data_IF_652445635153
#
_entry.id   IF_652445635153
#
_cell.length_a   1.000
_cell.length_b   1.000
_cell.length_c   1.000
_cell.angle_alpha   90.00
_cell.angle_beta   90.00
_cell.angle_gamma   90.00
#
_symmetry.space_group_name_H-M   'P 1'
#
loop_
_entity.id
_entity.type
_entity.pdbx_description
1 polymer ?
#
# COMPACT_ATOMS: atom_id res chain seq x y z
N UNK A 1 -23.99 -15.40 44.32
CA UNK A 1 -25.06 -15.72 44.00
C UNK A 1 -26.32 -14.64 44.13
N UNK A 2 -26.01 -14.08 45.02
CA UNK A 2 -26.68 -13.13 45.83
C UNK A 2 -26.93 -11.52 45.01
N UNK A 3 -26.40 -11.20 44.06
CA UNK A 3 -26.39 -10.27 43.31
C UNK A 3 -27.72 -10.21 42.27
N UNK A 4 -27.12 -11.04 41.86
CA UNK A 4 -28.21 -12.01 40.82
C UNK A 4 -29.63 -11.69 40.95
N UNK A 5 -29.82 -12.57 42.31
CA UNK A 5 -30.94 -12.80 43.37
C UNK A 5 -31.96 -11.57 43.15
N UNK A 6 -31.05 -10.57 43.81
CA UNK A 6 -31.86 -9.39 43.98
C UNK A 6 -31.96 -8.34 43.13
N UNK A 7 -30.97 -8.93 41.72
CA UNK A 7 -31.41 -7.92 40.18
C UNK A 7 -32.76 -8.56 40.05
N UNK A 8 -32.49 -9.61 40.05
CA UNK A 8 -34.48 -10.30 39.35
C UNK A 8 -35.25 -10.42 40.34
N UNK A 9 -35.33 -9.56 41.47
CA UNK A 9 -36.69 -9.38 42.39
C UNK A 9 -36.85 -7.88 42.69
N UNK A 10 -36.32 -7.35 42.22
CA UNK A 10 -36.25 -5.87 41.62
C UNK A 10 -36.39 -5.55 40.25
N UNK A 11 -38.29 -5.23 39.64
CA UNK A 11 -38.44 -5.07 38.15
C UNK A 11 -37.39 -4.04 37.64
N UNK A 12 -37.89 -2.75 38.65
CA UNK A 12 -37.26 -1.39 38.17
C UNK A 12 -35.56 -1.29 37.89
N UNK A 13 -34.58 -2.13 38.92
CA UNK A 13 -33.51 -2.17 38.91
C UNK A 13 -33.19 -3.28 37.41
N UNK A 14 -33.73 -4.14 37.36
CA UNK A 14 -33.72 -5.37 36.20
C UNK A 14 -33.88 -4.35 34.91
N UNK A 15 -35.14 -3.42 34.68
CA UNK A 15 -34.90 -2.82 33.70
C UNK A 15 -34.34 -1.59 33.38
N UNK A 16 -33.91 -0.86 34.33
CA UNK A 16 -32.61 -0.33 34.26
C UNK A 16 -31.26 -0.56 34.21
N UNK A 17 -31.08 -2.15 34.30
CA UNK A 17 -29.86 -2.43 33.50
C UNK A 17 -30.14 -3.11 32.52
N UNK A 18 -31.10 -3.29 31.94
CA UNK A 18 -31.32 -3.92 30.29
C UNK A 18 -31.11 -2.69 29.61
N UNK A 19 -31.35 -1.35 29.78
CA UNK A 19 -31.69 -0.34 29.12
C UNK A 19 -30.33 0.33 28.85
N UNK A 20 -29.43 -0.06 30.24
CA UNK A 20 -27.88 0.87 30.62
C UNK A 20 -27.38 -0.18 29.41
N UNK A 21 -27.19 -1.48 29.42
CA UNK A 21 -26.74 -2.46 28.64
C UNK A 21 -27.12 -1.95 26.98
N UNK A 22 -28.18 -1.80 26.67
CA UNK A 22 -28.71 -1.77 25.04
C UNK A 22 -28.17 -0.34 24.79
N UNK A 23 -27.55 0.48 25.36
CA UNK A 23 -27.28 1.89 25.62
C UNK A 23 -25.75 1.85 24.90
N UNK A 24 -25.15 1.02 26.37
CA UNK A 24 -23.84 0.71 25.97
C UNK A 24 -23.58 -0.44 24.99
N UNK A 25 -24.02 -0.95 24.72
CA UNK A 25 -23.93 -1.82 22.93
C UNK A 25 -23.88 -1.16 21.64
N UNK A 26 -25.11 -0.27 22.15
CA UNK A 26 -25.56 0.36 21.03
C UNK A 26 -24.33 1.29 20.46
N UNK A 27 -23.75 1.97 21.78
CA UNK A 27 -22.56 2.95 21.77
C UNK A 27 -21.41 2.36 21.07
N UNK A 28 -20.85 0.97 21.67
CA UNK A 28 -20.15 0.38 21.37
C UNK A 28 -19.84 -0.46 19.60
N UNK A 29 -21.39 -0.66 19.63
CA UNK A 29 -21.26 -1.48 18.20
C UNK A 29 -21.05 0.02 17.24
N UNK A 30 -21.44 1.67 17.66
CA UNK A 30 -21.09 2.59 16.56
C UNK A 30 -20.14 3.08 16.59
N UNK A 31 -19.48 2.86 17.84
CA UNK A 31 -17.65 2.99 17.87
C UNK A 31 -16.75 1.95 16.94
N UNK A 32 -17.16 1.08 16.65
CA UNK A 32 -16.47 -0.16 16.59
C UNK A 32 -15.74 0.13 15.15
N UNK A 33 -14.81 -0.26 15.39
CA UNK A 33 -13.62 0.39 13.62
C UNK A 33 -14.24 -0.93 12.72
N UNK A 34 -14.72 -0.74 11.73
CA UNK A 34 -15.20 -1.17 10.19
C UNK A 34 -14.20 -1.63 9.44
N UNK A 35 -13.16 -2.48 9.72
CA UNK A 35 -12.09 -2.60 8.89
C UNK A 35 -12.01 -4.19 8.53
N UNK A 36 -12.46 -4.72 7.63
CA UNK A 36 -12.74 -6.02 6.70
C UNK A 36 -11.49 -7.01 7.21
N UNK A 37 -10.17 -5.75 6.80
CA UNK A 37 -8.73 -6.65 7.03
C UNK A 37 -8.15 -5.37 7.41
N UNK A 38 -7.00 -5.36 8.57
CA UNK A 38 -5.75 -4.55 8.69
C UNK A 38 -5.08 -4.43 7.59
N UNK A 39 -4.60 -2.95 7.32
CA UNK A 39 -3.86 -3.00 6.26
C UNK A 39 -2.20 -3.69 6.66
N UNK A 40 -1.98 -4.60 6.17
CA UNK A 40 -0.52 -5.25 6.78
C UNK A 40 0.52 -4.32 5.36
N UNK A 41 1.20 -3.85 5.75
CA UNK A 41 2.62 -3.65 5.11
C UNK A 41 2.98 -4.94 4.68
N UNK A 42 3.77 -4.94 3.83
CA UNK A 42 4.80 -5.87 3.19
C UNK A 42 6.02 -5.61 3.12
N UNK A 43 6.33 -4.27 3.39
CA UNK A 43 8.07 -3.88 3.44
C UNK A 43 8.04 -3.92 1.93
N UNK A 44 7.62 -4.29 1.06
CA UNK A 44 7.84 -4.44 -0.61
C UNK A 44 7.64 -3.15 -1.21
N UNK A 45 8.10 -3.32 -2.27
CA UNK A 45 7.98 -1.41 -3.27
C UNK A 45 8.47 -2.47 -4.43
N UNK A 46 7.61 -2.06 -5.53
CA UNK A 46 8.04 -2.24 -7.05
C UNK A 46 8.12 -0.46 -7.61
N UNK A 47 9.09 -0.55 -8.51
CA UNK A 47 9.47 0.84 -9.05
C UNK A 47 9.57 0.24 -10.84
N UNK A 48 8.67 0.88 -11.21
CA UNK A 48 8.01 0.88 -13.09
C UNK A 48 8.81 2.10 -13.15
N UNK A 49 9.85 1.77 -14.30
CA UNK A 49 10.35 2.84 -15.41
C UNK A 49 9.92 2.63 -16.54
N UNK A 50 9.33 3.15 -17.68
CA UNK A 50 9.20 2.89 -19.29
C UNK A 50 9.85 4.00 -19.97
N UNK A 51 10.72 3.21 -20.81
CA UNK A 51 11.77 3.63 -21.68
C UNK A 51 11.30 2.87 -23.58
N UNK A 52 10.09 4.22 -24.16
CA UNK A 52 9.92 3.77 -25.15
C UNK A 52 11.00 3.77 -26.34
N UNK A 53 10.67 2.56 -26.99
CA UNK A 53 11.58 1.87 -28.37
C UNK A 53 13.03 1.46 -27.86
N UNK A 54 13.16 1.43 -26.54
CA UNK A 54 14.75 0.25 -26.05
C UNK A 54 14.42 -1.03 -26.16
N UNK A 55 15.79 -1.04 -26.38
CA UNK A 55 16.04 -2.76 -26.14
C UNK A 55 15.98 -3.32 -25.05
N UNK A 56 15.83 -4.48 -24.32
CA UNK A 56 15.90 -4.78 -22.95
C UNK A 56 17.51 -4.39 -22.51
N UNK A 57 18.25 -4.36 -23.29
CA UNK A 57 19.90 -4.41 -22.73
C UNK A 57 20.06 -2.95 -22.57
N UNK A 58 19.65 -2.07 -23.32
CA UNK A 58 19.76 -0.43 -23.17
C UNK A 58 18.81 -0.07 -21.55
N UNK A 59 17.94 -0.87 -21.84
CA UNK A 59 16.96 -0.10 -20.20
C UNK A 59 18.12 -0.69 -19.40
N UNK A 60 18.72 -2.16 -19.19
CA UNK A 60 19.19 -2.57 -18.36
C UNK A 60 20.48 -1.45 -17.97
N UNK A 61 21.52 -1.07 -19.23
CA UNK A 61 22.04 -0.43 -18.48
C UNK A 61 22.02 1.40 -18.27
N UNK A 62 20.90 2.28 -18.74
CA UNK A 62 20.78 3.30 -18.84
C UNK A 62 19.27 3.72 -18.30
N UNK A 63 18.91 2.43 -17.93
CA UNK A 63 17.85 2.43 -16.49
C UNK A 63 17.93 1.95 -15.47
N UNK A 64 17.93 0.64 -15.45
CA UNK A 64 18.04 0.22 -14.57
C UNK A 64 19.25 -0.06 -13.65
N UNK A 65 20.23 -0.30 -13.85
CA UNK A 65 21.98 0.17 -12.85
C UNK A 65 21.91 1.16 -12.49
N UNK A 66 21.55 2.37 -12.80
CA UNK A 66 21.67 3.79 -12.43
C UNK A 66 20.44 3.59 -11.44
N UNK A 67 19.23 3.25 -11.45
CA UNK A 67 18.59 2.88 -10.33
C UNK A 67 18.88 2.07 -9.24
N UNK A 68 19.59 0.89 -9.64
CA UNK A 68 19.98 -0.12 -8.91
C UNK A 68 21.03 1.07 -8.02
N UNK A 69 22.01 1.12 -8.26
CA UNK A 69 22.90 1.59 -7.52
C UNK A 69 22.91 3.23 -6.52
N UNK A 70 21.74 3.72 -6.96
CA UNK A 70 21.10 4.52 -5.86
C UNK A 70 20.08 3.71 -4.93
N UNK A 71 19.59 2.92 -5.33
CA UNK A 71 18.83 1.86 -4.12
C UNK A 71 19.39 1.15 -3.39
N UNK A 72 20.92 1.00 -3.88
CA UNK A 72 21.97 0.33 -2.78
C UNK A 72 22.29 0.90 -2.08
N UNK A 73 22.39 2.88 -2.28
CA UNK A 73 22.67 3.47 -1.04
C UNK A 73 21.60 3.40 0.17
N UNK A 74 20.73 2.84 0.40
CA UNK A 74 19.64 2.80 0.89
C UNK A 74 19.50 1.69 2.19
N UNK A 75 19.22 2.24 3.38
CA UNK A 75 19.40 1.64 4.42
C UNK A 75 18.42 0.29 4.50
N UNK A 76 18.42 -0.72 5.56
CA UNK A 76 17.41 -1.80 5.98
C UNK A 76 17.12 -2.72 4.39
N UNK A 77 17.26 -2.29 3.53
CA UNK A 77 16.95 -2.87 2.32
C UNK A 77 17.56 -4.62 2.59
N UNK A 78 16.67 -5.73 2.66
CA UNK A 78 17.10 -7.03 2.62
C UNK A 78 17.11 -7.72 1.40
N UNK A 79 16.45 -7.42 0.32
CA UNK A 79 15.94 -7.99 -0.78
C UNK A 79 15.97 -7.10 -2.11
N UNK A 80 16.84 -6.94 -3.05
CA UNK A 80 16.38 -6.08 -4.44
C UNK A 80 16.78 -7.07 -5.48
N UNK A 81 15.40 -7.14 -6.32
CA UNK A 81 15.23 -8.17 -7.72
C UNK A 81 14.85 -6.82 -8.87
N UNK A 82 15.94 -6.84 -9.70
CA UNK A 82 15.23 -6.47 -11.34
C UNK A 82 14.97 -6.90 -12.53
N UNK A 83 13.83 -6.50 -13.36
CA UNK A 83 13.48 -7.05 -14.45
C UNK A 83 13.80 -6.25 -15.40
N UNK A 84 14.77 -6.38 -16.72
CA UNK A 84 15.12 -5.36 -17.86
C UNK A 84 14.03 -5.86 -18.89
N UNK A 85 12.91 -5.29 -19.64
CA UNK A 85 12.31 -6.29 -20.40
C UNK A 85 12.29 -4.87 -21.90
N UNK A 86 12.21 -5.05 -22.86
CA UNK A 86 11.89 -4.27 -24.23
C UNK A 86 11.06 -2.91 -23.61
N UNK A 87 11.27 -1.95 -23.21
CA UNK A 87 10.61 -0.62 -23.59
C UNK A 87 10.04 -0.16 -21.43
N UNK A 88 10.90 -1.47 -20.49
CA UNK A 88 10.33 -1.35 -18.91
C UNK A 88 11.44 -1.96 -18.39
N UNK A 89 11.57 -1.28 -17.49
CA UNK A 89 12.02 -1.61 -16.23
C UNK A 89 11.51 -1.81 -15.21
N UNK A 90 11.17 -2.88 -14.12
CA UNK A 90 10.75 -2.94 -12.91
C UNK A 90 12.07 -3.35 -11.69
N UNK A 91 11.51 -2.72 -10.77
CA UNK A 91 12.60 -3.54 -9.63
C UNK A 91 12.12 -3.50 -8.48
N UNK A 92 12.21 -4.66 -7.89
CA UNK A 92 10.97 -4.53 -6.76
C UNK A 92 12.52 -4.86 -4.88
N UNK A 93 11.80 -3.92 -4.27
CA UNK A 93 12.57 -3.82 -3.64
C UNK A 93 11.74 -4.25 -2.13
N UNK A 94 12.46 -5.36 -1.39
CA UNK A 94 12.06 -5.44 -0.21
C UNK A 94 13.05 -5.05 1.06
N UNK A 95 12.68 -4.56 2.47
CA UNK A 95 12.74 -3.79 2.96
C UNK A 95 12.52 -5.05 4.42
N UNK A 96 13.79 -4.71 5.67
CA UNK A 96 13.70 -5.47 6.64
C UNK A 96 12.93 -5.41 7.25
N UNK A 97 12.16 -6.36 8.15
CA UNK A 97 11.05 -6.31 9.13
C UNK A 97 11.06 -5.10 9.92
N UNK A 98 10.78 -3.76 9.62
CA UNK A 98 10.75 -2.39 10.16
C UNK A 98 9.58 -2.28 10.64
N UNK A 99 9.38 -1.25 11.20
CA UNK A 99 7.46 -0.75 12.34
C UNK A 99 7.08 -0.09 11.07
N UNK A 100 6.30 0.62 10.49
CA UNK A 100 5.28 1.16 9.85
C UNK A 100 5.96 2.52 9.50
N UNK A 101 6.50 3.31 10.71
CA UNK A 101 7.07 4.72 10.81
C UNK A 101 8.26 4.71 10.05
N UNK A 102 8.99 3.61 10.58
CA UNK A 102 10.73 3.31 9.72
C UNK A 102 10.70 3.61 8.27
N UNK A 103 9.29 2.51 8.00
CA UNK A 103 9.06 2.12 6.42
C UNK A 103 8.62 3.62 5.79
N UNK A 104 7.69 4.29 6.08
CA UNK A 104 7.05 5.22 5.63
C UNK A 104 8.83 6.73 5.65
N UNK A 105 9.51 6.56 6.69
CA UNK A 105 10.64 7.17 6.49
C UNK A 105 11.14 6.78 5.26
N UNK A 106 11.61 5.38 5.13
CA UNK A 106 12.72 4.93 3.89
C UNK A 106 12.06 4.91 2.51
N UNK A 107 10.54 4.72 2.75
CA UNK A 107 9.78 5.25 1.03
C UNK A 107 10.29 6.86 0.44
N UNK A 108 10.32 7.68 2.04
CA UNK A 108 11.06 9.45 1.78
C UNK A 108 12.28 9.08 1.45
N UNK A 109 13.38 8.66 1.54
CA UNK A 109 14.59 8.26 1.33
C UNK A 109 14.59 7.89 -0.24
N UNK A 110 14.34 6.40 -0.28
CA UNK A 110 13.78 5.79 -1.64
C UNK A 110 13.27 6.90 -2.87
N UNK A 111 12.06 7.58 -2.85
CA UNK A 111 11.64 8.57 -3.53
C UNK A 111 12.28 9.70 -3.84
N UNK A 112 13.79 10.38 -2.48
CA UNK A 112 14.65 11.17 -2.95
C UNK A 112 15.97 10.76 -3.61
N UNK A 113 16.13 9.48 -3.34
CA UNK A 113 17.19 9.03 -4.15
C UNK A 113 17.03 8.69 -5.82
N UNK A 114 15.59 8.07 -6.13
CA UNK A 114 15.12 7.54 -7.19
C UNK A 114 14.76 9.56 -7.75
N UNK A 115 14.26 10.63 -7.32
CA UNK A 115 14.26 12.04 -7.39
C UNK A 115 16.01 12.39 -8.05
N UNK A 116 16.79 11.83 -7.54
CA UNK A 116 18.38 12.22 -7.53
C UNK A 116 18.72 11.75 -9.18
N UNK A 117 18.34 10.86 -9.09
CA UNK A 117 19.04 9.96 -10.12
C UNK A 117 18.06 10.46 -11.69
N UNK A 118 17.01 11.03 -11.13
CA UNK A 118 16.42 11.41 -12.57
C UNK A 118 16.42 12.22 -13.45
N UNK A 119 17.43 13.09 -13.18
CA UNK A 119 18.37 13.87 -14.25
C UNK A 119 19.62 12.93 -15.02
N UNK A 120 19.77 11.69 -14.02
CA UNK A 120 20.66 11.10 -15.07
C UNK A 120 20.06 10.24 -15.96
N UNK A 121 18.83 10.27 -16.01
CA UNK A 121 18.45 8.64 -16.73
C UNK A 121 17.87 9.34 -18.06
N UNK A 122 17.65 8.61 -19.32
CA UNK A 122 17.47 9.43 -20.56
C UNK A 122 16.48 10.17 -20.74
N UNK A 123 16.59 11.23 -21.51
CA UNK A 123 15.28 12.35 -21.78
C UNK A 123 13.87 11.80 -21.82
N UNK A 124 13.77 10.49 -22.81
CA UNK A 124 12.58 9.91 -23.51
C UNK A 124 12.06 8.87 -21.96
N UNK A 125 13.23 8.98 -21.01
CA UNK A 125 12.61 7.91 -20.16
C UNK A 125 11.28 8.95 -19.34
N UNK A 126 10.23 7.79 -18.95
CA UNK A 126 9.04 7.87 -18.55
C UNK A 126 9.46 8.51 -16.88
N UNK A 127 8.68 9.27 -16.28
CA UNK A 127 9.08 9.26 -14.58
C UNK A 127 9.13 7.64 -13.99
N UNK A 128 9.67 7.91 -13.10
CA UNK A 128 9.49 6.18 -12.32
C UNK A 128 8.37 6.14 -11.44
N UNK A 129 7.47 5.37 -11.58
CA UNK A 129 6.48 5.14 -10.65
C UNK A 129 6.95 4.09 -9.22
N UNK A 130 6.44 4.45 -8.72
CA UNK A 130 7.04 3.64 -7.16
C UNK A 130 5.58 3.49 -6.22
N UNK A 131 5.44 1.76 -6.41
CA UNK A 131 4.05 1.23 -6.06
C UNK A 131 4.73 0.40 -4.68
N UNK A 132 3.72 0.61 -3.54
CA UNK A 132 3.69 -0.15 -2.19
C UNK A 132 2.99 -0.75 -2.42
N UNK A 133 3.75 -2.19 -1.91
CA UNK A 133 3.00 -3.30 -1.85
C UNK A 133 2.10 -3.51 -0.56
N UNK A 134 0.69 -3.15 -0.53
CA UNK A 134 0.08 -3.37 1.04
C UNK A 134 -0.97 -4.14 0.73
N UNK A 135 -1.73 -5.28 1.87
CA UNK A 135 -2.92 -5.90 1.74
C UNK A 135 -4.13 -5.14 1.08
N UNK A 136 -4.19 -4.01 0.89
CA UNK A 136 -5.47 -2.94 0.26
C UNK A 136 -4.90 -2.64 -0.90
N UNK A 137 -3.94 -2.82 -1.60
CA UNK A 137 -3.20 -2.91 -3.47
C UNK A 137 -3.65 -4.38 -3.56
N UNK A 138 -3.76 -5.37 -3.16
CA UNK A 138 -4.11 -6.26 -4.02
C UNK A 138 -5.60 -6.55 -3.85
N UNK A 139 -6.13 -6.11 -3.33
CA UNK A 139 -7.83 -5.93 -3.59
C UNK A 139 -8.58 -4.49 -4.10
N UNK A 140 -9.00 -4.62 -4.92
CA UNK A 140 -9.45 -3.50 -5.31
C UNK A 140 -10.90 -2.96 -4.53
N UNK A 141 -11.52 -1.92 -3.90
CA UNK A 141 -12.40 -2.04 -3.61
C UNK A 141 -13.30 -1.87 -4.25
N UNK A 142 -13.21 -1.22 -5.53
CA UNK A 142 -14.65 -0.82 -6.78
C UNK A 142 -13.94 -1.26 -8.17
N UNK A 143 -14.02 -1.82 -8.51
CA UNK A 143 -13.32 -1.54 -10.10
C UNK A 143 -14.72 -1.15 -10.81
N UNK A 144 -14.77 -0.25 -11.45
CA UNK A 144 -14.90 0.91 -12.66
C UNK A 144 -15.06 0.55 -14.25
N UNK A 145 -15.80 -0.02 -14.81
CA UNK A 145 -15.49 -0.48 -15.98
C UNK A 145 -16.04 1.09 -17.35
N UNK A 146 -15.42 1.25 -17.43
CA UNK A 146 -16.08 2.46 -18.55
C UNK A 146 -16.28 1.79 -20.06
N UNK A 147 -17.38 1.45 -20.03
CA UNK A 147 -17.73 1.20 -21.83
C UNK A 147 -17.77 2.90 -22.75
N UNK A 148 -16.79 2.95 -23.43
CA UNK A 148 -17.33 3.20 -24.63
C UNK A 148 -17.95 3.61 -25.78
N UNK A 149 -19.28 4.04 -26.09
CA UNK A 149 -20.18 3.50 -27.78
C UNK A 149 -19.15 3.91 -28.18
N UNK A 150 -18.97 2.65 -29.36
CA UNK A 150 -18.28 3.46 -30.25
C UNK A 150 -18.78 4.36 -30.99
N UNK A 151 -18.55 5.67 -31.67
CA UNK A 151 -19.14 6.79 -32.59
C UNK A 151 -19.43 5.96 -34.00
N UNK A 152 -20.13 5.41 -34.45
CA UNK A 152 -20.31 4.85 -36.17
C UNK A 152 -20.30 6.27 -36.95
N UNK A 153 -18.87 6.10 -37.35
CA UNK A 153 -18.58 6.97 -38.45
C UNK A 153 -19.61 6.90 -39.50
N UNK A 154 -20.42 7.52 -39.94
CA UNK A 154 -21.37 7.81 -41.14
C UNK A 154 -20.63 8.48 -42.07
#
# INVERSE_FOLDING_TARGET
>A
MTFLRTLLRNHVLANMTFVLVLIVGSLSYLMLPRQQDPTINFNWIIITTVLPGASARDIEQKVTDPLEDALRRLQDVDFMSSNSRTGISSILVRFEDIDVRTFDRRIADLRREIQNEQDDLPEAAEDPTILEITSASGFPSATIAVIGRAMDEN
#
